data_IF_953118412945
#
_entry.id   IF_953118412945
#
_cell.length_a   1.000
_cell.length_b   1.000
_cell.length_c   1.000
_cell.angle_alpha   90.00
_cell.angle_beta   90.00
_cell.angle_gamma   90.00
#
_symmetry.space_group_name_H-M   'P 1'
#
loop_
_entity.id
_entity.type
_entity.pdbx_description
1 polymer ?
#
# COMPACT_ATOMS: atom_id res chain seq x y z
N UNK A 1 -10.77 -2.79 -35.66
CA UNK A 1 -10.56 -1.66 -34.41
C UNK A 1 -11.35 -2.11 -32.98
N UNK A 2 -12.59 -2.08 -32.83
CA UNK A 2 -13.73 -1.89 -32.13
C UNK A 2 -13.81 -3.88 -31.25
N UNK A 3 -13.89 -4.97 -31.89
CA UNK A 3 -13.78 -6.50 -31.40
C UNK A 3 -12.27 -6.67 -30.91
N UNK A 4 -10.89 -6.23 -31.52
CA UNK A 4 -9.88 -6.09 -30.68
C UNK A 4 -9.53 -5.47 -29.25
N UNK A 5 -10.31 -4.61 -29.58
CA UNK A 5 -10.53 -3.46 -28.14
C UNK A 5 -10.98 -3.98 -27.17
N UNK A 6 -12.38 -4.27 -27.45
CA UNK A 6 -13.44 -5.11 -26.43
C UNK A 6 -12.84 -6.58 -26.11
N UNK A 7 -11.45 -7.69 -26.60
CA UNK A 7 -11.33 -8.43 -26.31
C UNK A 7 -10.14 -7.62 -25.26
N UNK A 8 -9.34 -7.13 -25.79
CA UNK A 8 -8.31 -6.28 -24.93
C UNK A 8 -8.74 -5.82 -23.20
N UNK A 9 -9.94 -5.36 -23.50
CA UNK A 9 -10.79 -4.93 -22.30
C UNK A 9 -11.20 -5.80 -21.24
N UNK A 10 -11.88 -7.23 -22.04
CA UNK A 10 -12.51 -8.31 -21.43
C UNK A 10 -11.61 -9.21 -20.65
N UNK A 11 -9.88 -9.05 -21.57
CA UNK A 11 -9.12 -9.62 -21.05
C UNK A 11 -8.72 -9.19 -19.70
N UNK A 12 -8.13 -7.54 -19.61
CA UNK A 12 -7.52 -7.18 -18.09
C UNK A 12 -9.04 -6.51 -17.10
N UNK A 13 -9.98 -6.24 -18.08
CA UNK A 13 -10.82 -6.39 -16.90
C UNK A 13 -12.28 -7.51 -16.67
N UNK A 14 -12.06 -8.09 -15.55
CA UNK A 14 -12.46 -9.25 -15.11
C UNK A 14 -14.36 -8.43 -14.83
N UNK A 15 -15.07 -9.30 -15.72
CA UNK A 15 -16.70 -8.83 -15.42
C UNK A 15 -17.07 -9.65 -14.34
N UNK A 16 -17.62 -8.48 -13.52
CA UNK A 16 -18.37 -9.20 -11.92
C UNK A 16 -19.40 -8.04 -11.84
N UNK A 17 -20.76 -7.91 -12.39
CA UNK A 17 -21.70 -6.84 -12.07
C UNK A 17 -22.22 -6.74 -10.50
N UNK A 18 -22.57 -7.91 -9.89
CA UNK A 18 -22.94 -8.17 -9.27
C UNK A 18 -21.61 -8.16 -7.76
N UNK A 19 -20.88 -8.20 -7.97
CA UNK A 19 -19.62 -7.58 -7.54
C UNK A 19 -19.37 -6.04 -7.15
N UNK A 20 -19.66 -5.52 -8.12
CA UNK A 20 -19.48 -3.92 -9.09
C UNK A 20 -20.76 -3.47 -8.15
N UNK A 21 -22.14 -3.45 -8.18
CA UNK A 21 -22.88 -3.04 -7.69
C UNK A 21 -22.85 -3.51 -5.86
N UNK A 22 -22.49 -4.43 -5.60
CA UNK A 22 -22.28 -4.56 -3.97
C UNK A 22 -21.14 -3.69 -3.54
N UNK A 23 -20.22 -2.82 -4.08
CA UNK A 23 -19.06 -2.12 -3.79
C UNK A 23 -20.19 -0.94 -3.80
N UNK A 24 -20.82 -0.75 -4.69
CA UNK A 24 -21.31 0.72 -4.96
C UNK A 24 -22.03 1.12 -3.51
N UNK A 25 -22.75 0.23 -2.87
CA UNK A 25 -23.69 0.00 -1.90
C UNK A 25 -23.23 0.47 -0.60
N UNK A 26 -22.27 0.62 -0.79
CA UNK A 26 -21.08 0.98 0.31
C UNK A 26 -20.17 2.06 0.62
N UNK A 27 -20.11 2.51 -0.56
CA UNK A 27 -18.78 3.91 -1.45
C UNK A 27 -19.45 4.85 -0.16
N UNK A 28 -18.74 5.66 -0.16
CA UNK A 28 -18.92 7.02 0.65
C UNK A 28 -20.03 8.04 -0.49
N UNK A 29 -20.77 8.24 0.32
CA UNK A 29 -21.53 9.53 -0.37
C UNK A 29 -21.54 10.70 0.60
N UNK A 30 -20.95 12.01 -0.74
CA UNK A 30 -21.06 13.16 -0.14
C UNK A 30 -19.75 13.68 -0.06
N UNK A 31 -19.69 15.01 0.09
CA UNK A 31 -18.14 15.44 0.61
C UNK A 31 -18.01 15.08 1.78
N UNK A 32 -18.32 14.86 2.98
CA UNK A 32 -17.96 14.65 4.67
C UNK A 32 -17.42 13.65 4.74
N UNK A 33 -18.01 12.58 4.03
CA UNK A 33 -18.11 10.80 4.23
C UNK A 33 -16.71 10.75 3.38
N UNK A 34 -16.75 11.37 2.27
CA UNK A 34 -15.10 11.19 1.86
C UNK A 34 -14.05 11.79 2.06
N UNK A 35 -14.32 13.32 2.70
CA UNK A 35 -13.07 14.03 3.59
C UNK A 35 -12.65 12.91 4.58
N UNK A 36 -13.77 12.25 5.52
CA UNK A 36 -13.25 11.48 6.40
C UNK A 36 -12.69 10.01 6.00
N UNK A 37 -12.78 9.55 5.05
CA UNK A 37 -11.88 8.42 4.75
C UNK A 37 -10.67 9.08 3.98
N UNK A 38 -10.49 9.88 3.32
CA UNK A 38 -9.04 10.32 2.73
C UNK A 38 -8.23 10.78 4.01
N UNK A 39 -8.55 11.55 5.00
CA UNK A 39 -8.46 11.73 6.03
C UNK A 39 -7.48 10.61 6.94
N UNK A 40 -8.35 9.33 7.10
CA UNK A 40 -7.88 7.71 7.50
C UNK A 40 -6.81 7.51 6.84
N UNK A 41 -6.85 7.85 5.11
CA UNK A 41 -5.58 7.42 4.51
C UNK A 41 -4.26 7.68 5.12
N UNK A 42 -4.20 8.88 5.82
CA UNK A 42 -3.25 9.90 6.34
C UNK A 42 -3.28 9.50 7.77
N UNK A 43 -4.01 9.30 8.61
CA UNK A 43 -3.80 9.37 10.07
C UNK A 43 -2.88 8.83 10.58
N UNK A 44 -2.77 7.00 10.01
CA UNK A 44 -2.16 6.12 10.65
C UNK A 44 -0.25 6.45 10.15
N UNK A 45 -0.34 7.47 9.36
CA UNK A 45 1.11 7.72 8.52
C UNK A 45 1.44 8.89 9.94
N UNK A 46 0.75 9.76 10.30
CA UNK A 46 0.83 10.88 10.70
C UNK A 46 1.36 10.22 12.03
N UNK A 47 0.42 9.06 12.52
CA UNK A 47 0.79 8.66 13.79
C UNK A 47 2.06 7.65 14.12
N UNK A 48 2.34 7.08 12.77
CA UNK A 48 3.74 6.51 12.69
C UNK A 48 4.70 7.08 13.12
N UNK A 49 4.95 8.69 12.35
CA UNK A 49 5.99 9.34 11.98
C UNK A 49 6.07 9.98 13.49
N UNK A 50 5.01 10.30 14.26
CA UNK A 50 5.38 11.03 15.46
C UNK A 50 5.60 9.94 16.60
N UNK A 51 5.47 8.99 16.94
CA UNK A 51 5.60 7.64 17.09
C UNK A 51 7.42 7.35 17.12
N UNK A 52 7.83 7.18 15.76
CA UNK A 52 9.33 7.25 15.33
C UNK A 52 9.76 8.48 15.56
N UNK A 53 9.69 9.29 15.05
CA UNK A 53 10.73 10.95 15.12
C UNK A 53 10.72 11.11 16.56
N UNK A 54 9.35 11.30 17.57
CA UNK A 54 9.45 11.75 18.82
C UNK A 54 9.62 11.21 19.86
N UNK A 55 8.49 10.02 19.94
CA UNK A 55 8.23 9.01 20.91
C UNK A 55 9.14 7.81 20.99
N UNK A 56 9.89 7.22 20.30
CA UNK A 56 11.29 6.26 19.82
C UNK A 56 11.43 6.08 21.06
N UNK A 57 12.42 7.76 21.26
CA UNK A 57 13.76 7.57 22.50
C UNK A 57 12.77 7.77 24.06
N UNK A 58 11.69 7.71 24.09
CA UNK A 58 11.16 7.49 25.08
C UNK A 58 10.32 6.03 25.66
N UNK A 59 9.77 5.84 24.25
CA UNK A 59 9.92 4.23 24.78
C UNK A 59 10.97 3.38 24.49
N UNK A 60 12.06 4.00 23.97
CA UNK A 60 13.77 2.44 24.56
C UNK A 60 14.06 3.15 26.03
N UNK A 61 13.61 4.17 26.38
CA UNK A 61 14.04 4.76 28.18
C UNK A 61 12.90 3.46 28.58
N UNK A 62 11.74 3.74 28.36
CA UNK A 62 10.68 2.96 28.98
C UNK A 62 10.62 1.33 29.56
N UNK A 63 11.23 0.91 27.79
CA UNK A 63 10.95 -0.72 27.72
C UNK A 63 12.36 -1.62 27.62
N UNK A 64 13.78 -0.67 27.50
CA UNK A 64 15.05 -0.92 27.37
C UNK A 64 15.36 -1.82 25.63
N UNK A 65 14.09 -1.28 25.04
CA UNK A 65 14.77 -2.26 23.58
C UNK A 65 15.48 -0.92 22.97
N UNK A 66 16.32 -1.57 21.91
CA UNK A 66 16.85 -0.70 20.83
C UNK A 66 16.17 -0.27 19.82
N UNK A 67 16.76 1.14 19.33
CA UNK A 67 15.74 1.27 18.58
C UNK A 67 15.80 0.86 17.07
N UNK A 68 15.90 0.09 16.86
CA UNK A 68 15.45 -1.20 15.65
C UNK A 68 14.07 -2.12 16.42
N UNK A 69 14.03 -1.99 17.46
CA UNK A 69 13.10 -3.16 17.91
C UNK A 69 12.08 -2.52 18.23
N UNK A 70 11.92 -0.95 18.60
CA UNK A 70 11.06 -0.01 19.06
C UNK A 70 9.80 0.13 17.83
N UNK A 71 11.04 0.78 16.75
CA UNK A 71 10.69 1.48 15.41
C UNK A 71 9.97 0.08 15.00
N UNK A 72 9.80 -1.80 14.95
CA UNK A 72 9.16 -2.44 14.66
C UNK A 72 8.37 -2.25 15.26
N UNK A 73 8.34 -2.43 16.75
CA UNK A 73 7.09 -2.83 17.67
C UNK A 73 6.41 -1.71 17.06
N UNK A 74 6.50 -0.31 16.75
CA UNK A 74 5.55 0.99 16.23
C UNK A 74 5.01 0.28 15.17
N UNK A 75 5.87 -0.16 14.02
CA UNK A 75 5.20 -0.53 12.92
C UNK A 75 4.38 -1.91 12.49
N UNK A 76 4.84 -3.03 13.55
CA UNK A 76 3.87 -4.39 13.72
C UNK A 76 2.75 -3.94 14.19
N UNK A 77 2.98 -3.29 15.38
CA UNK A 77 1.40 -2.82 15.89
C UNK A 77 0.77 -1.84 15.33
N UNK A 78 0.88 -0.90 14.13
CA UNK A 78 0.11 0.01 12.78
C UNK A 78 -0.12 -0.97 12.08
N UNK A 79 0.26 -2.07 11.26
CA UNK A 79 0.22 -2.89 10.50
C UNK A 79 -0.89 -3.70 10.91
N UNK A 80 -0.79 -4.70 11.94
CA UNK A 80 -1.57 -5.83 12.33
C UNK A 80 -2.90 -4.96 12.85
N UNK A 81 -2.76 -3.75 13.70
CA UNK A 81 -4.04 -3.02 14.42
C UNK A 81 -4.63 -2.60 13.71
N UNK A 82 -4.00 -0.91 12.70
CA UNK A 82 -4.92 -0.66 11.79
C UNK A 82 -4.86 -1.17 10.76
N UNK A 83 -4.02 -1.76 10.06
CA UNK A 83 -3.96 -1.92 8.48
C UNK A 83 -4.98 -3.58 8.34
N UNK A 84 -5.24 -4.20 9.21
CA UNK A 84 -5.85 -5.21 9.45
C UNK A 84 -7.33 -5.35 10.14
N UNK A 85 -6.96 -5.05 11.35
CA UNK A 85 -8.04 -5.38 12.33
C UNK A 85 -9.38 -4.01 12.33
N UNK A 86 -9.12 -2.74 11.73
CA UNK A 86 -9.51 -1.55 11.48
C UNK A 86 -10.38 -1.70 10.49
N UNK A 87 -10.39 -2.14 9.09
CA UNK A 87 -10.79 -2.22 7.99
C UNK A 87 -12.30 -3.07 8.53
N UNK A 88 -11.76 -4.60 9.18
CA UNK A 88 -12.98 -5.65 9.65
C UNK A 88 -13.88 -4.73 10.54
N UNK A 89 -13.27 -3.86 11.19
CA UNK A 89 -14.12 -3.35 12.82
C UNK A 89 -15.86 -2.38 12.16
N UNK A 90 -14.66 -1.78 11.26
CA UNK A 90 -15.63 -0.43 10.45
C UNK A 90 -16.27 -1.26 9.79
N UNK A 91 -16.30 -2.66 8.78
CA UNK A 91 -17.08 -3.21 7.66
C UNK A 91 -18.03 -3.94 8.79
N UNK A 92 -18.05 -4.41 9.79
CA UNK A 92 -18.85 -4.81 11.05
C UNK A 92 -19.60 -4.04 11.51
N UNK A 93 -19.19 -3.08 12.01
CA UNK A 93 -19.49 -2.26 13.29
C UNK A 93 -20.52 -0.80 12.21
N UNK A 94 -19.93 -0.32 11.45
CA UNK A 94 -20.29 0.83 10.32
C UNK A 94 -21.34 0.51 9.05
N UNK A 95 -20.58 -0.26 8.89
CA UNK A 95 -21.37 -1.21 7.21
C UNK A 95 -22.81 -2.50 7.55
N UNK A 96 -22.48 -3.07 8.90
CA UNK A 96 -23.27 -3.88 8.96
C UNK A 96 -22.81 -5.24 8.20
N UNK A 97 -21.82 -5.26 7.43
CA UNK A 97 -21.55 -6.46 6.93
C UNK A 97 -21.26 -7.79 8.05
N UNK A 98 -21.52 -8.81 7.47
CA UNK A 98 -21.15 -9.92 7.91
C UNK A 98 -18.90 -10.22 7.49
N UNK A 99 -18.95 -11.06 8.24
CA UNK A 99 -17.65 -11.12 7.96
C UNK A 99 -17.28 -11.96 6.54
N UNK A 100 -18.30 -12.84 5.93
CA UNK A 100 -18.39 -13.70 5.15
C UNK A 100 -18.18 -12.14 3.73
N UNK A 101 -19.46 -11.09 4.40
CA UNK A 101 -19.33 -10.13 3.13
C UNK A 101 -17.97 -8.78 3.25
N UNK A 102 -17.86 -9.04 4.63
CA UNK A 102 -16.86 -8.04 5.05
C UNK A 102 -14.77 -8.69 3.71
N UNK A 103 -14.77 -10.21 4.03
CA UNK A 103 -14.00 -10.56 2.85
C UNK A 103 -14.34 -10.43 1.71
N UNK A 104 -15.72 -10.40 0.90
CA UNK A 104 -16.10 -10.32 -0.46
C UNK A 104 -16.17 -8.73 -0.79
N UNK A 105 -16.47 -8.09 0.46
CA UNK A 105 -16.13 -6.42 0.00
C UNK A 105 -13.94 -6.41 0.03
N UNK A 106 -13.65 -6.94 0.90
CA UNK A 106 -12.35 -6.51 0.56
C UNK A 106 -11.17 -7.19 -0.79
N UNK A 107 -12.10 -8.15 -1.27
CA UNK A 107 -11.76 -8.31 -2.14
C UNK A 107 -10.97 -9.89 -2.04
N UNK A 108 -11.25 -10.44 -1.10
CA UNK A 108 -10.90 -12.14 -0.69
C UNK A 108 -12.08 -12.89 -2.08
N UNK A 109 -12.38 -12.57 -2.85
CA UNK A 109 -13.13 -13.27 -3.55
C UNK A 109 -12.72 -14.68 -4.33
N UNK A 110 -13.11 -14.83 -6.03
CA UNK A 110 -12.46 -16.33 -6.01
C UNK A 110 -11.38 -15.96 -6.21
N UNK A 111 -9.87 -17.00 -6.66
CA UNK A 111 -9.14 -16.20 -7.05
C UNK A 111 -8.95 -16.53 -8.44
N UNK A 112 -8.39 -15.71 -8.78
CA UNK A 112 -8.57 -15.11 -10.72
C UNK A 112 -6.94 -15.69 -10.94
N UNK A 113 -6.93 -17.21 -11.32
CA UNK A 113 -5.69 -17.89 -11.95
C UNK A 113 -5.00 -16.81 -13.26
N UNK A 114 -6.50 -16.42 -14.45
CA UNK A 114 -5.50 -15.96 -15.06
C UNK A 114 -5.08 -14.39 -14.91
N UNK A 115 -5.63 -13.87 -13.94
CA UNK A 115 -5.32 -12.70 -13.48
C UNK A 115 -3.73 -12.83 -12.94
N UNK A 116 -3.35 -13.72 -12.12
CA UNK A 116 -2.15 -13.87 -11.57
C UNK A 116 -0.91 -14.54 -12.39
N UNK A 117 -1.38 -15.31 -13.28
CA UNK A 117 -0.65 -16.20 -14.25
C UNK A 117 0.03 -15.27 -15.96
N UNK A 118 -1.10 -14.73 -16.09
CA UNK A 118 -0.99 -13.46 -17.27
C UNK A 118 -1.13 -12.50 -17.20
N UNK A 119 -1.74 -11.48 -16.14
CA UNK A 119 -1.65 -10.36 -16.10
C UNK A 119 -1.06 -9.65 -15.55
N UNK A 120 -0.72 -10.79 -14.29
CA UNK A 120 0.45 -10.02 -13.38
C UNK A 120 1.65 -10.03 -13.67
N UNK A 121 2.09 -11.25 -14.32
CA UNK A 121 3.75 -10.82 -15.06
C UNK A 121 3.39 -10.20 -16.28
N UNK A 122 2.45 -9.55 -16.68
CA UNK A 122 3.03 -8.43 -17.86
C UNK A 122 3.28 -7.35 -17.26
N UNK A 123 1.92 -6.68 -16.05
CA UNK A 123 2.09 -5.67 -15.18
C UNK A 123 3.16 -5.38 -15.14
N UNK A 124 3.74 -6.53 -14.20
CA UNK A 124 5.43 -6.53 -13.43
C UNK A 124 6.28 -6.17 -14.50
N UNK A 125 6.51 -6.60 -15.51
CA UNK A 125 7.44 -6.15 -16.85
C UNK A 125 7.20 -4.60 -17.35
N UNK A 126 5.70 -4.56 -17.34
CA UNK A 126 5.08 -3.08 -17.82
C UNK A 126 5.91 -1.87 -16.53
N UNK A 127 5.75 -2.05 -15.36
CA UNK A 127 6.12 -1.29 -14.44
C UNK A 127 7.04 -1.28 -14.04
N UNK A 128 8.26 -2.12 -14.52
CA UNK A 128 9.58 -2.14 -14.16
C UNK A 128 10.07 -1.63 -15.37
N UNK A 129 9.76 -1.91 -16.71
CA UNK A 129 10.37 -1.06 -17.65
C UNK A 129 10.27 0.42 -17.26
N UNK A 130 9.10 1.16 -17.22
CA UNK A 130 8.80 2.39 -16.93
C UNK A 130 9.20 2.86 -15.74
N UNK A 131 9.24 2.10 -14.58
CA UNK A 131 10.23 2.62 -13.28
C UNK A 131 11.66 2.67 -13.27
N UNK A 132 12.50 1.68 -14.07
CA UNK A 132 13.62 1.91 -14.64
C UNK A 132 14.41 3.11 -14.75
N UNK A 133 14.08 3.88 -15.49
CA UNK A 133 14.37 4.83 -16.07
C UNK A 133 13.95 6.39 -15.01
N UNK A 134 13.30 5.93 -14.50
CA UNK A 134 12.96 6.72 -13.26
C UNK A 134 13.17 6.58 -11.66
N UNK A 135 14.09 5.15 -11.45
CA UNK A 135 14.48 5.27 -10.65
C UNK A 135 16.38 5.56 -10.94
N UNK A 136 16.57 5.36 -12.15
CA UNK A 136 17.81 6.32 -12.37
C UNK A 136 18.07 7.49 -12.34
N UNK A 137 17.20 8.23 -12.59
CA UNK A 137 17.55 9.55 -13.29
C UNK A 137 16.73 10.42 -12.27
N UNK A 138 15.36 10.50 -11.65
CA UNK A 138 14.20 10.96 -10.95
C UNK A 138 14.69 10.91 -9.52
N UNK A 139 14.43 9.46 -9.21
CA UNK A 139 14.35 9.11 -7.55
C UNK A 139 15.86 9.66 -6.61
N UNK A 140 16.93 9.32 -6.71
CA UNK A 140 18.19 9.78 -6.37
C UNK A 140 18.09 11.00 -6.25
N UNK A 141 17.61 11.90 -6.84
CA UNK A 141 17.89 13.78 -6.67
C UNK A 141 17.52 14.01 -5.64
N UNK A 142 16.01 13.46 -6.11
CA UNK A 142 14.57 13.56 -5.19
C UNK A 142 15.02 13.55 -3.63
N UNK A 143 15.24 11.78 -3.39
CA UNK A 143 15.32 11.39 -2.86
C UNK A 143 16.07 12.36 -1.51
N UNK A 144 17.78 12.75 -1.94
CA UNK A 144 18.55 13.22 -1.48
C UNK A 144 17.88 14.33 -1.34
N UNK A 145 17.52 15.10 -1.71
CA UNK A 145 16.66 16.52 -1.53
C UNK A 145 15.59 16.25 -0.39
N UNK A 146 14.32 15.33 -0.42
CA UNK A 146 14.16 15.20 0.99
C UNK A 146 14.74 14.42 2.02
N UNK A 147 15.81 13.97 2.00
CA UNK A 147 16.39 13.22 3.37
C UNK A 147 17.53 14.83 3.88
N UNK A 148 17.49 15.33 3.18
CA UNK A 148 18.33 16.76 3.30
C UNK A 148 17.63 17.84 4.54
N UNK A 149 16.13 17.48 4.27
CA UNK A 149 15.13 18.47 5.17
C UNK A 149 15.09 17.84 6.47
N UNK A 150 15.16 18.45 7.71
CA UNK A 150 15.55 18.43 9.05
C UNK A 150 14.38 17.41 9.95
N UNK A 151 13.22 17.63 9.24
CA UNK A 151 11.92 16.64 9.40
C UNK A 151 11.62 15.48 9.24
N UNK A 152 12.48 14.72 7.57
CA UNK A 152 12.28 14.01 7.01
C UNK A 152 13.85 13.63 7.11
N UNK A 153 15.00 13.81 7.63
CA UNK A 153 15.75 13.09 7.48
C UNK A 153 15.66 11.44 8.41
N UNK A 154 16.22 10.55 8.00
CA UNK A 154 15.95 9.33 8.10
C UNK A 154 17.96 9.17 8.71
N UNK A 155 18.25 9.31 10.05
CA UNK A 155 19.55 9.36 10.57
C UNK A 155 19.56 7.69 10.87
N UNK A 156 21.01 7.05 11.52
CA UNK A 156 21.37 6.24 11.85
C UNK A 156 20.20 5.42 12.60
N UNK A 157 19.61 6.15 12.99
CA UNK A 157 18.31 5.13 14.67
C UNK A 157 17.65 4.99 13.65
N UNK A 158 17.54 5.09 12.42
CA UNK A 158 16.50 5.09 11.20
C UNK A 158 16.06 3.48 11.15
N UNK A 159 14.77 2.68 11.03
CA UNK A 159 14.81 1.27 10.65
C UNK A 159 15.61 1.07 9.60
N UNK A 160 15.40 1.79 8.28
CA UNK A 160 16.14 1.83 7.10
C UNK A 160 17.47 1.35 7.24
N UNK A 161 18.23 2.13 8.02
CA UNK A 161 19.48 2.45 8.02
C UNK A 161 20.11 0.85 9.15
N UNK A 162 19.24 0.47 9.56
CA UNK A 162 19.58 -0.37 11.16
C UNK A 162 18.96 -1.85 10.37
N UNK A 163 19.15 -1.94 8.93
CA UNK A 163 18.49 -3.21 8.51
C UNK A 163 16.58 -3.66 8.11
N UNK A 164 16.17 -3.33 7.58
CA UNK A 164 14.67 -2.96 7.81
C UNK A 164 13.80 -4.28 7.95
N UNK A 165 14.70 -5.46 7.54
CA UNK A 165 14.22 -6.67 7.63
C UNK A 165 14.94 -7.78 8.18
N UNK A 166 16.00 -7.37 9.27
CA UNK A 166 16.67 -7.68 10.41
C UNK A 166 16.05 -8.27 12.01
N UNK A 167 15.29 -8.86 11.45
CA UNK A 167 14.59 -9.29 12.79
C UNK A 167 14.50 -11.01 12.63
N UNK A 168 14.25 -11.62 13.76
CA UNK A 168 14.00 -12.95 14.35
C UNK A 168 12.51 -13.34 13.19
N UNK A 169 12.78 -14.44 12.59
CA UNK A 169 11.60 -15.07 11.86
C UNK A 169 10.40 -14.86 12.32
N UNK A 170 10.02 -15.25 13.01
CA UNK A 170 8.79 -15.14 13.78
C UNK A 170 8.50 -13.89 14.29
N UNK A 171 8.94 -12.88 14.41
CA UNK A 171 8.61 -11.29 14.33
C UNK A 171 8.46 -10.92 12.83
N UNK A 172 9.61 -11.41 11.99
CA UNK A 172 9.32 -11.05 10.73
C UNK A 172 7.98 -11.26 10.03
N UNK A 173 7.39 -12.71 10.64
CA UNK A 173 5.79 -12.82 9.78
C UNK A 173 4.77 -11.96 10.16
N UNK A 174 4.76 -11.41 11.27
CA UNK A 174 4.19 -10.59 12.23
C UNK A 174 4.00 -9.19 10.79
N UNK A 175 5.00 -8.48 10.81
CA UNK A 175 5.28 -7.61 10.22
C UNK A 175 5.34 -7.53 9.14
N UNK A 176 5.81 -8.93 8.16
CA UNK A 176 5.43 -9.03 6.67
C UNK A 176 3.71 -9.57 6.43
N UNK A 177 2.97 -10.06 7.31
CA UNK A 177 1.71 -9.83 7.35
C UNK A 177 1.35 -8.92 7.17
N UNK A 178 1.31 -7.79 8.14
CA UNK A 178 0.81 -6.61 8.46
C UNK A 178 1.13 -5.56 7.40
N UNK A 179 2.30 -5.44 7.17
CA UNK A 179 2.95 -4.91 5.80
C UNK A 179 2.46 -5.11 4.91
N UNK A 180 2.45 -6.72 3.82
CA UNK A 180 1.75 -6.30 2.89
C UNK A 180 0.74 -6.96 2.91
N UNK A 181 -0.15 -7.83 3.45
CA UNK A 181 -1.48 -8.30 3.78
C UNK A 181 -2.41 -7.04 4.31
N UNK A 182 -1.80 -6.03 5.43
CA UNK A 182 -2.83 -5.76 6.15
C UNK A 182 -3.00 -4.26 5.09
N UNK A 183 -1.40 -3.70 4.77
CA UNK A 183 -1.77 -2.30 3.73
C UNK A 183 -2.71 -2.38 2.59
N UNK A 184 -2.66 -3.82 1.86
CA UNK A 184 -3.64 -4.34 0.59
C UNK A 184 -5.21 -4.19 1.70
N UNK A 185 -5.58 -4.70 2.17
CA UNK A 185 -6.91 -4.95 2.97
C UNK A 185 -7.10 -3.72 3.07
N UNK A 186 -6.16 -2.75 3.78
CA UNK A 186 -6.33 -1.31 4.08
C UNK A 186 -6.65 -0.31 3.17
N UNK A 187 -5.53 -0.29 2.43
CA UNK A 187 -5.73 0.80 0.99
C UNK A 187 -6.75 0.26 0.03
N UNK A 188 -6.06 -0.80 -0.38
CA UNK A 188 -6.74 -1.64 -1.69
C UNK A 188 -7.98 -2.37 -1.43
N UNK A 189 -8.39 -2.78 -0.51
CA UNK A 189 -9.29 -3.33 0.41
C UNK A 189 -10.25 -2.40 0.73
N UNK A 190 -9.94 -1.62 1.39
CA UNK A 190 -10.87 -1.14 2.60
C UNK A 190 -11.15 0.81 1.66
N UNK A 191 -10.19 1.65 1.70
CA UNK A 191 -10.29 3.01 1.17
C UNK A 191 -10.56 3.03 -0.24
N UNK A 192 -10.30 2.77 -1.04
CA UNK A 192 -10.35 2.92 -2.68
C UNK A 192 -11.60 2.17 -2.70
N UNK A 193 -12.52 1.36 -2.53
CA UNK A 193 -13.69 1.35 -2.56
C UNK A 193 -14.51 2.22 -1.74
N UNK A 194 -13.93 2.35 -0.15
CA UNK A 194 -14.93 3.69 0.01
C UNK A 194 -15.19 4.87 -0.65
N UNK A 195 -14.15 5.12 -1.30
CA UNK A 195 -13.45 6.49 -1.80
C UNK A 195 -14.16 5.96 -3.53
N UNK A 196 -14.57 5.08 -3.89
CA UNK A 196 -14.96 4.55 -5.42
C UNK A 196 -15.92 5.61 -6.08
N UNK A 197 -16.17 6.54 -5.51
CA UNK A 197 -17.75 7.71 -6.33
C UNK A 197 -16.59 8.58 -6.50
N UNK A 198 -15.17 8.80 -6.33
CA UNK A 198 -14.29 9.52 -6.91
C UNK A 198 -14.09 9.12 -8.92
N UNK A 199 -13.76 9.99 -9.74
CA UNK A 199 -13.42 9.27 -10.91
C UNK A 199 -11.77 9.27 -10.85
N UNK A 200 -11.24 9.77 -9.71
CA UNK A 200 -9.27 9.20 -9.83
C UNK A 200 -9.38 8.74 -9.05
N UNK A 201 -10.34 7.76 -7.99
CA UNK A 201 -10.46 7.52 -6.92
C UNK A 201 -8.57 6.47 -6.42
N UNK A 202 -8.33 5.96 -7.59
CA UNK A 202 -7.06 5.09 -7.61
C UNK A 202 -5.90 5.60 -7.62
N UNK A 203 -6.09 6.79 -8.35
CA UNK A 203 -4.62 7.93 -8.24
C UNK A 203 -4.56 8.79 -7.01
N UNK A 204 -5.90 9.29 -6.50
CA UNK A 204 -5.64 9.71 -4.96
C UNK A 204 -5.25 8.68 -3.89
N UNK A 205 -5.65 7.24 -4.17
CA UNK A 205 -5.18 6.62 -2.69
C UNK A 205 -4.15 6.03 -3.14
N UNK A 206 -3.46 6.33 -4.58
CA UNK A 206 -1.77 6.02 -4.77
C UNK A 206 -0.87 7.04 -4.35
N UNK A 207 -1.49 7.89 -4.23
CA UNK A 207 -0.71 8.96 -3.61
C UNK A 207 -0.69 9.16 -2.59
N UNK A 208 -2.07 9.12 -1.73
CA UNK A 208 -2.17 9.32 -0.25
C UNK A 208 -1.68 8.09 0.07
N UNK A 209 -1.45 6.85 -0.54
CA UNK A 209 -0.20 5.73 0.03
C UNK A 209 0.98 6.19 0.27
N UNK A 210 1.35 6.96 -0.71
CA UNK A 210 2.82 7.40 -0.84
C UNK A 210 3.51 8.46 0.62
N UNK A 211 1.95 9.29 0.63
CA UNK A 211 2.10 10.58 1.72
C UNK A 211 2.13 10.04 2.94
N UNK A 212 1.19 8.38 2.94
CA UNK A 212 1.19 7.93 4.31
C UNK A 212 2.42 7.67 5.19
N UNK A 213 3.72 7.07 3.91
CA UNK A 213 4.49 7.01 4.60
C UNK A 213 5.47 8.06 4.94
N UNK A 214 5.19 8.97 5.14
CA UNK A 214 6.11 10.23 5.81
C UNK A 214 6.73 10.08 7.13
N UNK A 215 6.95 8.50 7.76
CA UNK A 215 7.80 8.55 8.90
C UNK A 215 9.27 8.18 7.69
N UNK A 216 8.76 7.25 6.36
CA UNK A 216 10.26 7.29 5.37
C UNK A 216 9.93 7.99 4.03
N UNK A 217 9.49 9.23 4.39
CA UNK A 217 9.02 10.10 3.58
C UNK A 217 9.96 10.66 2.74
N UNK A 218 11.68 10.21 2.60
CA UNK A 218 12.66 10.33 1.42
C UNK A 218 12.64 9.03 0.81
N UNK A 219 12.02 7.76 1.28
CA UNK A 219 11.99 6.95 0.20
C UNK A 219 10.81 6.95 -0.02
N UNK A 220 9.31 6.85 0.38
CA UNK A 220 8.20 6.93 -0.31
C UNK A 220 7.65 8.21 -1.23
N UNK A 221 7.93 9.58 -0.59
CA UNK A 221 7.56 10.51 -1.69
C UNK A 221 7.94 10.42 -2.80
N UNK A 222 9.43 10.08 -2.43
CA UNK A 222 10.45 10.13 -3.52
C UNK A 222 9.57 9.10 -4.90
N UNK A 223 8.49 8.50 -4.75
CA UNK A 223 7.83 7.44 -5.27
C UNK A 223 6.75 8.50 -5.92
N UNK A 224 6.22 9.52 -5.45
CA UNK A 224 4.73 10.35 -5.66
C UNK A 224 4.60 10.15 -6.96
N UNK A 225 5.84 10.71 -7.79
CA UNK A 225 5.81 11.24 -9.31
C UNK A 225 5.66 9.42 -9.95
N UNK A 226 5.81 8.78 -9.43
CA UNK A 226 5.39 7.54 -9.92
C UNK A 226 4.57 6.85 -9.37
N UNK A 227 3.38 7.70 -8.63
CA UNK A 227 2.24 6.87 -8.27
C UNK A 227 1.00 6.88 -9.42
N UNK A 228 1.24 7.43 -10.41
CA UNK A 228 0.45 7.30 -11.98
C UNK A 228 0.63 5.81 -12.42
N UNK A 229 1.82 5.27 -12.38
CA UNK A 229 2.36 3.83 -12.86
C UNK A 229 2.23 2.91 -12.01
N UNK A 230 2.11 3.10 -10.88
CA UNK A 230 1.89 2.10 -9.58
C UNK A 230 0.70 1.34 -9.88
N UNK A 231 0.96 0.10 -10.25
CA UNK A 231 -0.62 -0.91 -11.07
C UNK A 231 -1.66 -1.20 -9.95
N UNK A 232 -1.57 -1.05 -8.71
CA UNK A 232 -1.73 -2.10 -6.99
C UNK A 232 -3.39 -1.47 -7.56
N UNK A 233 -4.20 0.05 -6.90
CA UNK A 233 -5.08 0.09 -7.48
C UNK A 233 -6.46 -0.16 -9.22
N UNK A 234 -5.11 0.49 -9.77
CA UNK A 234 -5.73 -0.49 -11.53
C UNK A 234 -6.20 -2.09 -10.71
N UNK A 235 -4.86 -3.11 -10.59
CA UNK A 235 -4.97 -4.17 -10.52
C UNK A 235 -6.56 -4.47 -9.81
N UNK A 236 -6.58 -4.35 -8.58
CA UNK A 236 -7.66 -4.29 -7.94
C UNK A 236 -8.94 -4.35 -8.20
N UNK A 237 -9.31 -3.03 -9.02
CA UNK A 237 -10.81 -2.57 -9.93
C UNK A 237 -10.23 -2.83 -11.33
N UNK A 238 -9.30 -3.92 -12.03
CA UNK A 238 -9.77 -4.06 -12.83
C UNK A 238 -9.72 -5.61 -12.48
N UNK A 239 -9.38 -6.72 -11.90
CA UNK A 239 -9.49 -7.83 -11.92
C UNK A 239 -10.40 -8.64 -10.00
N UNK A 240 -11.04 -7.29 -9.68
CA UNK A 240 -11.80 -7.36 -8.59
C UNK A 240 -11.52 -8.33 -7.55
N UNK A 241 -9.94 -8.64 -6.91
CA UNK A 241 -9.37 -9.56 -6.01
C UNK A 241 -8.32 -8.52 -5.92
N UNK A 242 -8.08 -8.99 -4.38
CA UNK A 242 -7.12 -8.24 -4.35
C UNK A 242 -5.01 -8.71 -3.69
N UNK A 243 -5.51 -10.47 -4.21
CA UNK A 243 -4.15 -11.03 -4.46
C UNK A 243 -3.26 -10.86 -5.56
N UNK A 244 -3.90 -9.91 -6.73
CA UNK A 244 -2.24 -9.36 -7.41
C UNK A 244 -1.74 -8.23 -6.93
N UNK A 245 -2.71 -7.65 -6.10
CA UNK A 245 -1.72 -6.28 -5.39
C UNK A 245 -1.34 -6.62 -4.19
N UNK A 246 -1.48 -7.65 -4.09
CA UNK A 246 -0.52 -8.52 -2.33
C UNK A 246 0.38 -8.88 -3.30
N UNK A 247 0.54 -10.02 -3.86
CA UNK A 247 2.34 -10.34 -5.04
C UNK A 247 3.05 -9.39 -5.27
N UNK A 248 2.24 -7.77 -5.81
CA UNK A 248 2.73 -7.12 -6.38
C UNK A 248 3.61 -5.94 -5.26
N UNK A 249 2.66 -5.69 -4.45
CA UNK A 249 3.53 -5.26 -3.22
C UNK A 249 4.50 -5.95 -2.37
N UNK A 250 4.64 -7.58 -2.52
CA UNK A 250 5.47 -8.59 -1.72
C UNK A 250 6.49 -8.46 -2.85
N UNK A 251 6.21 -8.54 -4.15
CA UNK A 251 7.19 -8.38 -5.45
C UNK A 251 7.93 -6.95 -5.17
N UNK A 252 7.40 -5.92 -5.11
CA UNK A 252 8.13 -4.67 -5.02
C UNK A 252 9.46 -4.58 -3.89
N UNK A 253 8.73 -4.85 -2.98
CA UNK A 253 9.58 -4.99 -1.64
C UNK A 253 10.95 -5.99 -1.05
N UNK A 254 10.54 -7.12 -1.81
CA UNK A 254 11.47 -7.97 -1.58
C UNK A 254 12.21 -8.71 -3.38
N UNK A 255 12.05 -8.29 -4.13
CA UNK A 255 12.59 -8.78 -5.48
C UNK A 255 13.16 -7.48 -6.32
N UNK A 256 12.09 -6.52 -6.89
CA UNK A 256 12.45 -5.42 -7.31
C UNK A 256 13.53 -4.64 -6.57
N UNK A 257 14.26 -3.96 -5.87
CA UNK A 257 14.96 -3.76 -5.45
C UNK A 257 15.97 -4.38 -5.71
N UNK A 258 16.50 -5.95 -5.75
CA UNK A 258 17.42 -6.68 -5.83
C UNK A 258 17.34 -5.81 -7.51
N UNK A 259 16.99 -6.09 -8.72
CA UNK A 259 16.45 -6.12 -9.92
C UNK A 259 16.81 -4.32 -9.80
N UNK A 260 16.12 -3.47 -9.29
CA UNK A 260 16.77 -1.21 -9.92
C UNK A 260 18.31 -1.43 -9.43
N UNK A 261 18.69 -2.21 -8.49
CA UNK A 261 19.96 -2.53 -7.83
C UNK A 261 20.89 -2.93 -8.85
N UNK A 262 20.74 -3.96 -9.55
CA UNK A 262 21.42 -4.51 -10.29
C UNK A 262 21.26 -3.45 -11.68
N UNK A 263 20.31 -3.48 -12.20
CA UNK A 263 20.10 -2.94 -13.52
C UNK A 263 20.31 -1.22 -13.61
N UNK A 264 20.55 -0.47 -12.56
CA UNK A 264 20.31 0.72 -12.65
C UNK A 264 20.86 1.68 -11.38
N UNK A 265 22.15 0.50 -10.44
CA UNK A 265 22.28 1.22 -9.05
C UNK A 265 21.77 1.59 -8.43
N UNK A 266 20.35 1.60 -8.11
CA UNK A 266 19.80 2.50 -7.14
C UNK A 266 18.90 0.87 -6.49
#
# INVERSE_FOLDING_TARGET
>A
MAIFYQRLKNFFNLKDQDYVDFLRKYEARGKKQITFYLMLALIPGVLTYILIYFFREPFMELTGLSSHNTQFFILAIMASVWHVFFPFAMLRYADKLSFKESLRYLGFTRLDIKGLLIVFPVIVILFTLISLPYMKFIFPPLHEFLNSLPFFHMGEWHIWQQGYYDFPWYLLVIGVFGNFVGEEIYFRGYLLRKVGSLKFDWLIIAVLFQIYHMWQAPQNWAFIPLSIFIPEEILVKLRKNIYGAILLHLFVNTIWGIITFKLVGV
#
